data_IF_702365590838
#
_entry.id   IF_702365590838
#
_cell.length_a   1.000
_cell.length_b   1.000
_cell.length_c   1.000
_cell.angle_alpha   90.00
_cell.angle_beta   90.00
_cell.angle_gamma   90.00
#
_symmetry.space_group_name_H-M   'P 1'
#
loop_
_entity.id
_entity.type
_entity.pdbx_description
1 polymer ?
#
# COMPACT_ATOMS: atom_id res chain seq x y z
N UNK A 1 2.66 6.02 15.89
CA UNK A 1 1.75 4.97 16.05
C UNK A 1 0.64 5.94 17.01
N UNK A 2 1.48 7.35 17.77
CA UNK A 2 0.49 8.13 18.71
C UNK A 2 -0.76 8.71 17.98
N UNK A 3 -0.76 8.97 16.06
CA UNK A 3 -1.65 9.34 15.41
C UNK A 3 -2.87 8.20 15.47
N UNK A 4 -2.88 7.36 15.80
CA UNK A 4 -4.28 6.29 15.80
C UNK A 4 -4.73 6.31 16.88
N UNK A 5 -4.54 6.99 18.29
CA UNK A 5 -5.40 6.89 19.09
C UNK A 5 -6.62 7.81 19.35
N UNK A 6 -6.57 8.86 18.08
CA UNK A 6 -7.86 9.67 17.53
C UNK A 6 -8.56 9.41 16.54
N UNK A 7 -8.68 8.10 15.95
CA UNK A 7 -8.86 8.16 14.84
C UNK A 7 -9.42 6.68 15.28
N UNK A 8 -11.37 6.90 14.13
CA UNK A 8 -12.01 5.76 14.69
C UNK A 8 -11.51 4.55 13.48
N UNK A 9 -11.24 5.26 12.47
CA UNK A 9 -10.80 4.16 11.33
C UNK A 9 -10.06 4.63 10.12
N UNK A 10 -9.22 3.50 9.44
CA UNK A 10 -8.08 4.11 8.37
C UNK A 10 -9.05 3.34 6.87
N UNK A 11 -8.73 4.42 6.30
CA UNK A 11 -8.81 3.59 4.49
C UNK A 11 -7.47 3.81 4.16
N UNK A 12 -7.00 2.36 3.25
CA UNK A 12 -5.72 2.07 2.62
C UNK A 12 -5.92 2.28 0.92
N UNK A 13 -5.30 3.00 0.96
CA UNK A 13 -5.34 3.49 -1.23
C UNK A 13 -3.77 3.39 -1.69
N UNK A 14 -4.36 2.25 -2.49
CA UNK A 14 -3.15 2.26 -3.37
C UNK A 14 -3.00 3.23 -4.36
N UNK A 15 -1.60 4.00 -4.16
CA UNK A 15 -0.94 5.24 -4.83
C UNK A 15 -0.21 4.38 -5.96
N UNK A 16 -1.23 4.61 -7.21
CA UNK A 16 -0.48 4.12 -8.73
C UNK A 16 0.54 5.16 -9.01
N UNK A 17 1.60 4.66 -9.22
CA UNK A 17 2.72 4.97 -9.80
C UNK A 17 2.90 5.23 -11.22
N UNK A 18 1.99 6.53 -12.10
CA UNK A 18 2.42 6.32 -13.44
C UNK A 18 3.48 6.19 -14.37
N UNK A 19 5.26 6.54 -14.04
CA UNK A 19 6.28 6.05 -14.36
C UNK A 19 6.36 4.60 -14.18
N UNK A 20 6.03 3.88 -13.52
CA UNK A 20 5.87 2.25 -13.51
C UNK A 20 4.92 1.86 -14.37
N UNK A 21 3.90 2.65 -14.72
CA UNK A 21 3.09 2.20 -15.60
C UNK A 21 3.33 1.98 -17.36
N UNK A 22 4.03 3.45 -17.37
CA UNK A 22 4.94 4.08 -18.51
C UNK A 22 6.24 2.73 -18.72
N UNK A 23 7.06 2.36 -17.92
CA UNK A 23 8.12 1.89 -18.06
C UNK A 23 8.32 0.19 -18.15
N UNK A 24 6.71 -0.42 -18.45
CA UNK A 24 6.50 -1.56 -17.66
C UNK A 24 7.40 -2.30 -16.72
N UNK A 25 8.04 -1.48 -15.37
CA UNK A 25 8.59 -2.02 -14.47
C UNK A 25 7.63 -2.32 -13.31
N UNK A 26 7.02 -3.12 -12.81
CA UNK A 26 6.40 -3.75 -11.83
C UNK A 26 7.19 -3.78 -10.18
N UNK A 27 7.26 -2.05 -9.91
CA UNK A 27 7.53 -2.61 -8.21
C UNK A 27 6.56 -2.58 -7.59
N UNK A 28 7.35 -2.66 -6.22
CA UNK A 28 5.87 -2.86 -4.81
C UNK A 28 5.19 -2.44 -4.54
N UNK A 29 3.35 -2.51 -4.89
CA UNK A 29 2.88 -1.69 -4.75
C UNK A 29 2.80 -0.48 -3.72
N UNK A 30 2.31 0.39 -3.56
CA UNK A 30 2.76 1.64 -2.68
C UNK A 30 1.36 1.99 -2.20
N UNK A 31 1.16 2.30 -1.30
CA UNK A 31 -0.18 2.32 -0.36
C UNK A 31 -0.12 3.95 0.21
N UNK A 32 -1.14 4.25 0.67
CA UNK A 32 -1.39 5.77 1.47
C UNK A 32 -2.63 4.98 2.73
N UNK A 33 -2.38 5.27 4.05
CA UNK A 33 -3.18 4.55 4.94
C UNK A 33 -3.50 6.40 5.08
N UNK A 34 -5.01 6.09 5.27
CA UNK A 34 -5.61 7.35 5.61
C UNK A 34 -7.00 7.33 7.35
N UNK A 35 -7.14 9.01 7.88
CA UNK A 35 -8.31 8.55 8.41
C UNK A 35 -9.22 8.84 7.38
N UNK A 36 -10.37 8.46 8.71
CA UNK A 36 -11.75 8.29 7.71
C UNK A 36 -12.14 10.19 6.77
N UNK A 37 -11.17 11.18 7.37
CA UNK A 37 -11.62 12.66 6.98
C UNK A 37 -10.77 12.55 5.56
N UNK A 38 -9.69 11.28 5.37
CA UNK A 38 -8.93 11.52 4.19
C UNK A 38 -7.27 12.24 4.34
N UNK A 39 -7.06 12.34 5.38
CA UNK A 39 -6.42 13.11 5.81
C UNK A 39 -4.71 12.05 6.35
N UNK A 40 -4.03 12.29 5.53
CA UNK A 40 -3.26 10.82 4.99
C UNK A 40 -2.02 10.72 6.18
N UNK A 41 -2.06 9.69 7.03
CA UNK A 41 -1.64 9.36 8.39
C UNK A 41 0.25 8.70 7.90
N UNK A 42 0.27 7.91 7.47
CA UNK A 42 1.28 6.85 7.16
C UNK A 42 1.32 6.76 5.58
N UNK A 43 2.27 6.22 5.20
CA UNK A 43 2.57 5.25 3.96
C UNK A 43 2.50 3.72 4.11
N UNK A 44 2.83 2.95 3.34
CA UNK A 44 2.46 1.46 3.88
C UNK A 44 3.40 1.03 2.35
N UNK A 45 3.92 -0.21 2.08
CA UNK A 45 4.38 -0.66 0.70
C UNK A 45 3.79 -2.75 0.89
N UNK A 46 3.94 -3.04 -0.09
CA UNK A 46 3.32 -4.41 -0.28
C UNK A 46 4.73 -4.81 -0.14
N UNK A 47 5.12 -6.37 0.81
CA UNK A 47 6.05 -6.96 0.90
C UNK A 47 6.45 -7.82 -0.08
N UNK A 48 7.95 -8.11 -0.64
CA UNK A 48 8.20 -8.63 -1.52
C UNK A 48 7.58 -9.92 -1.92
N UNK A 49 6.81 -10.16 -2.38
CA UNK A 49 6.13 -11.32 -2.90
C UNK A 49 6.19 -12.59 -3.70
N UNK A 50 6.03 -13.71 -3.80
CA UNK A 50 6.26 -15.03 -5.13
C UNK A 50 5.71 -14.34 -6.49
N UNK A 51 6.55 -14.40 -7.66
CA UNK A 51 6.39 -13.88 -9.06
C UNK A 51 5.31 -14.74 -9.43
N UNK A 52 5.38 -15.79 -9.01
CA UNK A 52 4.33 -17.06 -9.50
C UNK A 52 2.89 -16.73 -9.20
N UNK A 53 3.19 -16.74 -7.86
CA UNK A 53 1.09 -16.26 -6.95
C UNK A 53 0.86 -14.98 -7.94
N UNK A 54 1.90 -14.04 -7.94
CA UNK A 54 1.49 -12.61 -8.60
C UNK A 54 0.84 -13.27 -10.51
N UNK A 55 1.31 -13.74 -11.05
CA UNK A 55 0.93 -14.19 -12.22
C UNK A 55 -0.26 -15.14 -12.02
N UNK A 56 -0.52 -16.35 -11.18
CA UNK A 56 -1.23 -17.47 -11.39
C UNK A 56 -2.25 -17.12 -10.31
N UNK A 57 -2.17 -16.45 -8.99
CA UNK A 57 -3.41 -16.55 -7.95
C UNK A 57 -3.89 -14.83 -7.80
N UNK A 58 -3.61 -13.67 -8.90
CA UNK A 58 -3.67 -12.26 -9.06
C UNK A 58 -4.00 -12.01 -7.82
N UNK A 59 -5.44 -11.48 -7.42
CA UNK A 59 -6.35 -11.42 -6.19
C UNK A 59 -6.70 -12.36 -4.95
N UNK A 60 -5.81 -13.14 -5.81
CA UNK A 60 -6.20 -14.74 -4.58
C UNK A 60 -4.48 -14.46 -4.22
N UNK A 61 -3.58 -13.62 -3.65
CA UNK A 61 -2.21 -13.90 -3.87
C UNK A 61 -2.25 -13.73 -2.33
N UNK A 62 -1.72 -13.96 -1.39
CA UNK A 62 -1.37 -13.30 -0.61
C UNK A 62 -0.33 -12.21 -0.06
N UNK A 63 -1.39 -11.05 0.83
CA UNK A 63 -1.01 -9.89 0.88
C UNK A 63 -0.56 -9.03 2.16
N UNK A 64 0.43 -8.56 2.21
CA UNK A 64 0.80 -8.03 3.75
C UNK A 64 1.79 -6.78 2.99
N UNK A 65 1.36 -5.61 3.91
CA UNK A 65 2.32 -4.32 3.92
C UNK A 65 2.41 -3.96 5.02
N UNK A 66 3.87 -3.10 5.26
CA UNK A 66 4.79 -2.51 5.77
C UNK A 66 3.80 -1.45 6.01
N UNK A 67 3.54 -1.03 6.71
CA UNK A 67 3.24 0.21 7.96
C UNK A 67 4.47 1.16 8.16
N UNK A 68 4.72 2.79 7.00
CA UNK A 68 6.08 3.35 7.68
C UNK A 68 5.72 4.67 7.68
N UNK A 69 6.66 5.29 8.94
CA UNK A 69 6.37 6.89 8.99
C UNK A 69 6.38 7.48 7.76
N UNK A 70 5.48 8.57 7.68
CA UNK A 70 5.88 9.25 6.75
C UNK A 70 7.16 10.39 6.88
N UNK A 71 8.07 11.08 6.39
CA UNK A 71 8.94 11.64 6.66
C UNK A 71 8.31 13.19 6.52
#
# INVERSE_FOLDING_TARGET
MRRLESVGGLAVSQKKEWGEILSGFEGSNKYVVSDEGGHELFYAVEEPGSVLARLFLKAYRPFAIDVVNRA
#
